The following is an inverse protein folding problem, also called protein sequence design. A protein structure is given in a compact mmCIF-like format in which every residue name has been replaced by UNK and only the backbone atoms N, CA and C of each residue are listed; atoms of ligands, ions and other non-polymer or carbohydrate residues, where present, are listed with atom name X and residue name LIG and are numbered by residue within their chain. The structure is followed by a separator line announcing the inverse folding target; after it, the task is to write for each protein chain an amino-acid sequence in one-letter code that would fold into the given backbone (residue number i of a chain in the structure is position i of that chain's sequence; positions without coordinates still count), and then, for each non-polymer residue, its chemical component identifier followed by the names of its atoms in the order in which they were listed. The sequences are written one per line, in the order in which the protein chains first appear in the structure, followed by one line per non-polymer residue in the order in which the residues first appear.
data_IF_570267949423
#
_entry.id   IF_570267949423
#
_cell.length_a   1.000
_cell.length_b   1.000
_cell.length_c   1.000
_cell.angle_alpha   90.00
_cell.angle_beta   90.00
_cell.angle_gamma   90.00
#
_symmetry.space_group_name_H-M   'P 1'
#
loop_
_entity.id
_entity.type
_entity.pdbx_description
1 polymer ?
#
# COMPACT_ATOMS: atom_id res chain seq x y z
N UNK A 1 -6.61 -34.15 -44.91
CA UNK A 1 -5.52 -35.19 -43.36
C UNK A 1 -4.85 -33.84 -43.20
N UNK A 2 -5.66 -33.22 -42.20
CA UNK A 2 -5.02 -32.15 -42.07
C UNK A 2 -4.36 -32.15 -40.52
N UNK A 3 -2.79 -32.05 -40.50
CA UNK A 3 -1.73 -32.78 -39.04
C UNK A 3 -1.61 -31.35 -38.20
N UNK A 4 -2.69 -30.65 -37.25
CA UNK A 4 -2.55 -30.20 -36.33
C UNK A 4 -1.53 -30.35 -35.42
N UNK A 5 -0.43 -30.90 -35.77
CA UNK A 5 0.39 -31.53 -34.68
C UNK A 5 1.26 -30.19 -33.75
N UNK A 6 0.44 -29.26 -33.30
CA UNK A 6 0.95 -28.46 -32.07
C UNK A 6 -0.15 -28.20 -31.27
N UNK A 7 -1.56 -28.50 -31.53
CA UNK A 7 -2.51 -28.07 -30.99
C UNK A 7 -2.85 -27.98 -29.38
N UNK A 8 -1.78 -29.12 -28.85
CA UNK A 8 -1.64 -29.59 -27.70
C UNK A 8 -0.73 -28.82 -26.76
N UNK A 9 0.36 -27.75 -27.23
CA UNK A 9 1.09 -27.33 -25.94
C UNK A 9 1.05 -26.09 -25.43
N UNK A 10 -0.61 -25.40 -25.45
CA UNK A 10 -0.65 -24.67 -24.50
C UNK A 10 -2.23 -25.03 -24.18
N UNK A 11 -2.23 -25.25 -22.59
CA UNK A 11 -3.42 -25.97 -22.42
C UNK A 11 -4.31 -24.99 -22.51
N UNK A 12 -5.68 -24.73 -23.18
CA UNK A 12 -7.06 -24.01 -23.44
C UNK A 12 -7.41 -23.56 -21.81
N UNK A 13 -7.49 -22.33 -22.25
CA UNK A 13 -7.56 -21.57 -20.73
C UNK A 13 -9.24 -21.72 -20.25
N UNK A 14 -9.48 -22.18 -18.77
CA UNK A 14 -10.54 -22.29 -18.17
C UNK A 14 -11.86 -21.50 -18.58
N UNK A 15 -12.75 -21.69 -19.63
CA UNK A 15 -13.93 -20.38 -19.82
C UNK A 15 -13.94 -20.01 -18.41
N UNK A 16 -14.37 -18.59 -18.21
CA UNK A 16 -14.81 -17.52 -17.33
C UNK A 16 -16.12 -17.73 -17.05
N UNK A 17 -16.33 -17.91 -15.97
CA UNK A 17 -17.87 -18.61 -14.97
C UNK A 17 -18.84 -16.66 -15.06
N UNK A 18 -19.89 -16.47 -15.04
CA UNK A 18 -21.01 -15.87 -14.93
C UNK A 18 -20.42 -15.04 -13.32
N UNK A 19 -19.81 -15.48 -12.27
CA UNK A 19 -19.34 -14.76 -10.99
C UNK A 19 -17.88 -15.91 -10.48
N UNK A 20 -17.48 -15.28 -10.68
CA UNK A 20 -16.08 -15.67 -10.05
C UNK A 20 -15.78 -15.26 -8.32
N UNK A 21 -15.19 -16.61 -7.46
CA UNK A 21 -14.42 -15.96 -6.51
C UNK A 21 -13.42 -15.68 -6.74
N UNK A 22 -12.52 -15.16 -5.55
CA UNK A 22 -11.49 -14.54 -5.65
C UNK A 22 -9.85 -15.18 -5.54
N UNK A 23 -10.10 -16.61 -4.94
CA UNK A 23 -9.09 -17.66 -5.06
C UNK A 23 -8.68 -18.02 -6.82
N UNK A 24 -10.09 -18.33 -7.75
CA UNK A 24 -10.07 -18.40 -9.05
C UNK A 24 -8.88 -17.50 -9.45
N UNK A 25 -9.81 -15.85 -9.51
CA UNK A 25 -9.02 -14.77 -10.37
C UNK A 25 -7.73 -15.08 -9.42
N UNK A 26 -7.06 -14.99 -8.26
CA UNK A 26 -6.05 -14.72 -7.83
C UNK A 26 -4.53 -16.15 -8.46
N UNK A 27 -5.44 -17.62 -8.82
CA UNK A 27 -5.20 -18.99 -9.49
C UNK A 27 -4.34 -17.99 -10.88
N UNK A 28 -5.65 -17.32 -11.54
CA UNK A 28 -5.12 -17.28 -12.85
C UNK A 28 -3.93 -16.37 -13.30
N UNK A 29 -4.15 -15.59 -12.29
CA UNK A 29 -2.85 -13.72 -12.20
C UNK A 29 -1.84 -14.66 -11.53
N UNK A 30 -1.06 -15.72 -10.53
CA UNK A 30 0.07 -16.84 -10.44
C UNK A 30 0.52 -17.26 -11.29
N UNK A 31 -0.42 -18.21 -12.44
CA UNK A 31 -0.09 -18.67 -13.68
C UNK A 31 0.78 -17.82 -14.83
N UNK A 32 1.01 -16.86 -15.03
CA UNK A 32 2.39 -16.05 -15.69
C UNK A 32 1.81 -15.52 -17.27
N UNK A 33 0.81 -15.56 -17.48
CA UNK A 33 0.54 -15.02 -18.83
C UNK A 33 -1.09 -14.63 -18.43
N UNK A 34 -1.71 -13.72 -17.93
CA UNK A 34 -3.19 -13.18 -17.52
C UNK A 34 -3.29 -12.87 -18.86
N UNK A 35 -4.10 -13.56 -20.14
CA UNK A 35 -5.46 -13.81 -21.09
C UNK A 35 -6.65 -12.52 -20.46
N UNK A 36 -6.77 -12.17 -18.95
CA UNK A 36 -7.75 -11.20 -18.68
C UNK A 36 -7.77 -10.00 -18.43
N UNK A 37 -8.41 -9.24 -18.03
CA UNK A 37 -8.65 -7.83 -17.60
C UNK A 37 -9.29 -7.88 -16.31
N UNK A 38 -8.34 -6.89 -15.24
CA UNK A 38 -9.54 -6.55 -14.38
C UNK A 38 -10.06 -5.24 -14.26
N UNK A 39 -11.12 -4.96 -13.96
CA UNK A 39 -11.83 -3.93 -14.29
C UNK A 39 -12.43 -3.09 -12.91
N UNK A 40 -12.26 -2.28 -12.15
CA UNK A 40 -12.42 -1.51 -10.94
C UNK A 40 -13.10 -0.48 -11.21
N UNK A 41 -14.60 -0.53 -11.28
CA UNK A 41 -15.69 0.41 -11.35
C UNK A 41 -16.03 0.88 -10.13
N UNK A 42 -15.30 1.31 -9.02
CA UNK A 42 -15.65 2.62 -8.12
C UNK A 42 -14.82 3.50 -8.86
N UNK A 43 -15.26 4.46 -7.91
CA UNK A 43 -15.00 5.80 -8.20
C UNK A 43 -13.35 6.15 -8.10
N UNK A 44 -12.63 6.98 -8.49
CA UNK A 44 -11.74 7.45 -9.05
C UNK A 44 -10.50 7.40 -7.46
N UNK A 45 -11.24 8.04 -6.69
CA UNK A 45 -10.79 8.29 -5.08
C UNK A 45 -9.95 6.78 -4.83
N UNK A 46 -11.33 6.08 -4.70
CA UNK A 46 -11.32 4.81 -3.90
C UNK A 46 -10.37 3.93 -5.12
N UNK A 47 -10.33 3.84 -6.28
CA UNK A 47 -8.91 3.14 -7.01
C UNK A 47 -7.66 3.79 -6.01
N UNK A 48 -7.46 5.08 -6.63
CA UNK A 48 -6.40 5.70 -6.20
C UNK A 48 -5.87 5.34 -4.56
N UNK A 49 -6.93 5.46 -3.57
CA UNK A 49 -6.36 4.68 -2.24
C UNK A 49 -5.92 3.32 -2.06
N UNK A 50 -6.69 2.46 -2.99
CA UNK A 50 -6.22 1.07 -3.28
C UNK A 50 -7.23 0.48 -3.77
N UNK A 51 -6.46 -0.86 -4.64
CA UNK A 51 -7.29 -1.51 -5.39
C UNK A 51 -6.41 -3.04 -5.78
N UNK A 52 -7.21 -3.82 -6.67
CA UNK A 52 -6.69 -5.26 -7.18
C UNK A 52 -4.97 -4.41 -7.81
N UNK A 53 -3.81 -5.21 -7.68
CA UNK A 53 -3.12 -4.83 -8.36
C UNK A 53 -3.02 -5.25 -10.25
N UNK A 54 -2.47 -4.48 -10.94
CA UNK A 54 -3.04 -4.77 -12.01
C UNK A 54 -4.29 -4.49 -12.72
N UNK A 55 -5.37 -4.09 -11.96
CA UNK A 55 -6.44 -3.75 -12.08
C UNK A 55 -6.78 -2.35 -12.92
N UNK A 56 -7.80 -1.88 -13.63
CA UNK A 56 -8.15 -0.87 -14.72
C UNK A 56 -8.87 0.08 -13.65
N UNK A 57 -8.94 1.38 -13.65
CA UNK A 57 -10.14 1.97 -13.13
C UNK A 57 -10.58 2.65 -14.72
N UNK A 58 -12.36 1.84 -14.18
CA UNK A 58 -12.90 1.98 -15.37
C UNK A 58 -14.41 2.78 -14.52
N UNK A 59 -14.19 3.24 -13.92
CA UNK A 59 -15.59 4.07 -13.03
C UNK A 59 -16.88 3.64 -13.84
N UNK A 60 -17.99 3.62 -13.43
CA UNK A 60 -19.76 3.02 -13.59
C UNK A 60 -20.00 4.30 -14.93
N UNK A 61 -19.29 5.73 -14.31
CA UNK A 61 -20.10 6.48 -15.43
C UNK A 61 -19.18 6.53 -16.42
N UNK A 62 -19.64 6.51 -18.06
CA UNK A 62 -18.70 6.17 -19.37
C UNK A 62 -18.27 4.94 -19.11
N UNK A 63 -18.19 3.68 -18.44
CA UNK A 63 -18.03 2.67 -18.71
C UNK A 63 -17.76 1.79 -20.07
N UNK A 64 -18.69 1.99 -20.17
CA UNK A 64 -18.99 1.01 -21.68
C UNK A 64 -18.21 1.78 -23.24
N UNK A 65 -18.11 3.39 -22.60
CA UNK A 65 -17.47 3.45 -24.01
C UNK A 65 -16.32 3.73 -24.11
N UNK A 66 -15.66 3.49 -22.80
CA UNK A 66 -14.31 3.19 -22.42
C UNK A 66 -13.77 2.17 -22.55
N UNK A 67 -14.52 1.05 -21.97
CA UNK A 67 -14.14 -0.07 -22.38
C UNK A 67 -14.41 -0.59 -23.62
N UNK A 68 -15.39 -0.28 -24.77
CA UNK A 68 -15.76 -0.54 -25.71
C UNK A 68 -14.62 0.16 -26.59
N UNK A 69 -13.63 1.15 -26.63
CA UNK A 69 -12.79 2.13 -27.21
C UNK A 69 -11.15 1.14 -26.65
N UNK A 70 -11.38 0.45 -25.74
CA UNK A 70 -9.90 0.00 -25.55
C UNK A 70 -10.09 -1.79 -24.92
N UNK A 71 -10.86 -2.30 -25.05
CA UNK A 71 -10.93 -3.69 -24.46
C UNK A 71 -11.60 -4.43 -25.71
N UNK A 72 -11.15 -5.91 -26.18
CA UNK A 72 -11.78 -6.60 -27.23
C UNK A 72 -12.96 -7.11 -26.70
N UNK A 73 -13.86 -7.23 -27.30
CA UNK A 73 -15.43 -8.39 -26.77
C UNK A 73 -14.93 -9.56 -26.61
N UNK A 74 -14.08 -10.29 -27.09
CA UNK A 74 -13.90 -11.75 -26.32
C UNK A 74 -12.50 -12.02 -25.20
N UNK A 75 -12.07 -10.71 -24.48
CA UNK A 75 -11.62 -10.56 -23.56
C UNK A 75 -12.02 -10.82 -22.35
N UNK A 76 -11.77 -11.92 -22.05
CA UNK A 76 -11.80 -11.83 -20.17
C UNK A 76 -11.92 -10.97 -19.41
N UNK A 77 -12.95 -10.77 -18.89
CA UNK A 77 -12.83 -9.13 -17.44
C UNK A 77 -13.61 -9.64 -16.51
N UNK A 78 -12.89 -9.73 -15.62
CA UNK A 78 -13.41 -9.88 -14.18
C UNK A 78 -13.45 -8.15 -13.66
N UNK A 79 -15.17 -8.20 -13.02
CA UNK A 79 -15.44 -6.34 -12.67
C UNK A 79 -15.54 -6.63 -11.21
N UNK A 80 -15.53 -5.25 -10.22
CA UNK A 80 -15.63 -5.37 -9.24
C UNK A 80 -15.57 -3.45 -8.91
N UNK A 81 -16.85 -3.83 -7.85
CA UNK A 81 -17.45 -1.81 -7.36
C UNK A 81 -16.92 -2.70 -5.90
N UNK A 82 -17.31 -1.27 -5.25
CA UNK A 82 -17.87 -0.70 -3.77
C UNK A 82 -19.30 -2.02 -3.15
N UNK A 83 -20.05 -2.57 -3.86
CA UNK A 83 -20.56 -3.11 -3.64
C UNK A 83 -21.08 -4.33 -4.73
N UNK A 84 -21.96 -5.50 -4.30
CA UNK A 84 -22.63 -6.68 -5.06
C UNK A 84 -23.59 -5.98 -5.82
N UNK A 85 -24.14 -4.86 -5.35
CA UNK A 85 -24.89 -4.33 -6.62
C UNK A 85 -24.54 -3.74 -7.87
N UNK A 86 -23.40 -3.01 -7.34
CA UNK A 86 -22.85 -1.97 -8.17
C UNK A 86 -22.10 -3.01 -9.13
N UNK A 87 -21.17 -3.77 -8.84
CA UNK A 87 -20.73 -4.76 -9.62
C UNK A 87 -21.45 -5.45 -10.42
N UNK A 88 -22.66 -5.48 -10.39
CA UNK A 88 -23.74 -6.51 -11.05
C UNK A 88 -24.45 -5.63 -12.25
N UNK A 89 -24.76 -4.49 -11.89
CA UNK A 89 -25.06 -3.50 -12.58
C UNK A 89 -23.84 -3.48 -13.89
N UNK A 90 -22.60 -3.23 -13.48
CA UNK A 90 -21.57 -2.96 -14.63
C UNK A 90 -21.23 -4.12 -15.38
N UNK A 91 -21.49 -5.22 -14.83
CA UNK A 91 -21.37 -6.66 -15.52
C UNK A 91 -22.40 -6.35 -16.63
N UNK A 92 -24.18 -6.51 -16.58
CA UNK A 92 -24.91 -6.29 -17.07
C UNK A 92 -24.52 -5.36 -18.15
N UNK A 93 -24.49 -4.06 -18.16
CA UNK A 93 -23.69 -3.01 -18.88
C UNK A 93 -22.85 -3.50 -19.83
N UNK A 94 -21.79 -3.94 -19.41
CA UNK A 94 -21.00 -4.61 -20.36
C UNK A 94 -20.94 -5.85 -21.17
N UNK A 95 -21.96 -6.40 -20.62
CA UNK A 95 -22.47 -8.11 -21.35
C UNK A 95 -23.66 -6.84 -22.30
N UNK A 96 -24.62 -6.00 -21.98
CA UNK A 96 -25.28 -5.49 -23.45
C UNK A 96 -24.51 -4.78 -23.83
N UNK A 97 -23.34 -4.47 -24.11
CA UNK A 97 -22.30 -3.82 -25.04
C UNK A 97 -21.94 -4.38 -26.05
N UNK A 98 -22.26 -6.58 -25.77
CA UNK A 98 -21.51 -7.39 -26.86
C UNK A 98 -20.27 -7.77 -25.82
N UNK A 99 -19.91 -7.65 -24.75
CA UNK A 99 -18.67 -8.05 -23.82
C UNK A 99 -19.24 -9.79 -23.80
N UNK A 100 -18.67 -10.65 -24.45
CA UNK A 100 -19.17 -12.07 -24.18
C UNK A 100 -18.31 -12.47 -22.82
N UNK A 101 -17.02 -12.30 -22.55
CA UNK A 101 -16.69 -12.87 -21.13
C UNK A 101 -16.57 -12.13 -20.16
N UNK A 102 -17.81 -11.74 -19.47
CA UNK A 102 -17.97 -10.43 -18.23
C UNK A 102 -18.01 -11.66 -16.87
N UNK A 103 -17.45 -10.86 -15.92
CA UNK A 103 -17.62 -12.22 -14.67
C UNK A 103 -17.35 -11.21 -14.04
N UNK A 104 -18.65 -11.27 -12.50
CA UNK A 104 -18.32 -10.68 -11.03
C UNK A 104 -17.46 -11.48 -10.12
N UNK A 105 -16.45 -10.28 -9.88
CA UNK A 105 -15.45 -10.60 -8.95
C UNK A 105 -16.81 -10.71 -7.45
N UNK A 106 -16.77 -12.28 -6.78
CA UNK A 106 -17.65 -12.30 -5.45
C UNK A 106 -16.71 -11.46 -4.30
N UNK A 107 -17.54 -11.10 -3.20
CA UNK A 107 -16.70 -10.08 -2.25
C UNK A 107 -15.98 -8.97 -2.70
N UNK A 108 -15.22 -8.82 -4.03
CA UNK A 108 -14.91 -7.63 -4.42
C UNK A 108 -13.52 -7.28 -3.73
N UNK A 109 -13.09 -6.16 -3.65
CA UNK A 109 -11.55 -6.02 -3.30
C UNK A 109 -11.50 -6.30 -1.80
N UNK A 110 -12.36 -6.26 -0.58
CA UNK A 110 -12.61 -7.08 0.44
C UNK A 110 -12.13 -8.50 0.66
N UNK A 111 -13.13 -9.31 -0.59
CA UNK A 111 -12.59 -10.78 -0.07
C UNK A 111 -11.52 -10.67 -0.61
N UNK A 112 -10.56 -9.50 -1.79
CA UNK A 112 -9.21 -9.92 -2.29
C UNK A 112 -8.55 -9.69 -1.53
N UNK A 113 -8.47 -8.52 -0.45
CA UNK A 113 -7.68 -8.48 0.70
C UNK A 113 -8.00 -9.66 1.61
N UNK A 114 -8.78 -9.72 2.48
CA UNK A 114 -8.91 -11.06 2.58
C UNK A 114 -7.96 -12.38 2.57
N UNK A 115 -7.93 -12.40 1.35
CA UNK A 115 -7.11 -13.60 0.74
C UNK A 115 -5.73 -13.01 0.48
N UNK A 116 -5.08 -12.30 0.52
CA UNK A 116 -3.63 -11.92 1.30
C UNK A 116 -3.38 -11.67 -0.61
N UNK A 117 -4.43 -10.86 -1.30
CA UNK A 117 -3.89 -11.05 -2.73
C UNK A 117 -3.62 -9.27 -2.97
N UNK A 118 -2.18 -9.26 -3.66
CA UNK A 118 -1.64 -8.34 -4.14
C UNK A 118 -2.52 -6.88 -4.51
N UNK A 119 -2.15 -5.96 -4.13
CA UNK A 119 -3.21 -4.78 -4.02
C UNK A 119 -2.06 -3.53 -4.78
N UNK A 120 -2.08 -2.46 -5.30
CA UNK A 120 -1.70 -1.05 -4.82
C UNK A 120 -2.47 0.04 -5.11
N UNK A 121 -1.88 0.99 -4.81
CA UNK A 121 -2.78 2.37 -4.02
C UNK A 121 -1.72 3.44 -3.22
N UNK A 122 -2.45 4.70 -3.16
CA UNK A 122 -1.72 5.40 -1.78
C UNK A 122 -1.56 5.05 -0.58
N UNK A 123 -2.60 4.15 -0.12
CA UNK A 123 -2.50 3.76 1.19
C UNK A 123 -2.54 2.40 1.63
N UNK A 124 -2.01 2.02 0.15
CA UNK A 124 -1.67 0.32 0.55
C UNK A 124 -0.36 0.52 0.33
N UNK A 125 -0.04 1.61 -0.01
CA UNK A 125 2.07 1.94 -0.45
C UNK A 125 2.32 2.80 0.87
N UNK A 126 1.57 3.10 2.06
CA UNK A 126 2.10 3.76 3.03
C UNK A 126 0.88 2.66 4.16
N UNK A 127 2.19 2.00 4.55
CA UNK A 127 1.94 1.84 6.32
C UNK A 127 1.76 2.77 7.10
N UNK A 128 0.80 3.35 7.82
CA UNK A 128 0.62 4.54 8.60
C UNK A 128 1.37 4.00 9.58
N UNK A 129 2.56 5.09 10.01
CA UNK A 129 3.34 5.11 10.95
C UNK A 129 3.23 4.63 11.97
N UNK A 130 3.28 3.07 12.80
CA UNK A 130 2.61 2.82 13.88
C UNK A 130 2.55 3.70 15.15
N UNK A 131 1.13 3.96 15.82
CA UNK A 131 1.22 4.65 17.13
C UNK A 131 2.95 5.29 18.06
N UNK A 132 3.35 3.77 18.11
CA UNK A 132 4.45 3.84 18.22
C UNK A 132 5.98 4.39 17.78
N UNK A 133 5.42 4.75 16.29
CA UNK A 133 6.53 5.45 15.49
C UNK A 133 6.95 6.41 15.43
N UNK A 134 5.91 7.17 16.01
CA UNK A 134 5.82 8.52 16.44
C UNK A 134 6.57 9.19 17.79
N UNK A 135 6.75 7.81 18.34
CA UNK A 135 7.16 8.32 20.07
C UNK A 135 8.71 8.32 19.72
N UNK A 136 9.57 9.03 19.51
CA UNK A 136 10.77 9.40 18.90
C UNK A 136 11.23 9.37 20.75
N UNK A 137 10.68 10.05 21.64
CA UNK A 137 11.00 10.03 23.09
C UNK A 137 11.44 8.58 23.83
N UNK A 138 9.88 7.86 23.68
CA UNK A 138 10.26 6.58 23.71
C UNK A 138 11.68 5.67 23.04
N UNK A 139 12.12 5.73 21.96
CA UNK A 139 12.92 5.36 21.20
C UNK A 139 14.72 5.61 21.56
N UNK A 140 14.00 7.07 21.53
CA UNK A 140 15.62 7.70 22.62
C UNK A 140 15.71 6.98 24.11
N UNK A 141 14.65 7.07 24.70
CA UNK A 141 14.76 6.30 25.93
C UNK A 141 15.32 5.13 25.84
N UNK A 142 14.77 4.41 25.40
CA UNK A 142 15.06 2.75 25.20
C UNK A 142 16.52 2.82 24.41
N UNK A 143 16.95 3.51 23.76
CA UNK A 143 18.13 3.63 23.26
C UNK A 143 19.53 3.60 24.08
N UNK A 144 18.86 4.90 24.99
CA UNK A 144 19.82 5.26 26.14
C UNK A 144 20.15 4.34 27.56
N UNK A 145 19.20 3.30 27.71
CA UNK A 145 18.76 2.47 28.82
C UNK A 145 19.86 0.99 28.09
N UNK A 146 19.56 0.82 26.75
CA UNK A 146 19.98 -0.12 26.08
C UNK A 146 21.91 -0.22 25.93
N UNK A 147 22.35 1.35 25.69
CA UNK A 147 23.23 1.63 26.03
C UNK A 147 24.49 1.46 26.75
N UNK A 148 23.56 1.75 28.48
CA UNK A 148 24.16 1.36 29.85
C UNK A 148 24.05 -0.11 29.83
N UNK A 149 23.80 -0.69 29.52
CA UNK A 149 23.71 -2.44 29.69
C UNK A 149 25.47 -2.80 28.65
N UNK A 150 26.40 -2.51 29.99
CA UNK A 150 27.87 -3.06 28.79
C UNK A 150 27.43 -4.79 28.94
N UNK A 151 27.81 -5.26 27.95
CA UNK A 151 27.90 -6.34 27.43
C UNK A 151 29.21 -7.13 28.69
N UNK A 152 28.82 -8.44 29.16
CA UNK A 152 30.18 -8.47 29.80
C UNK A 152 31.13 -9.19 28.64
N UNK A 153 32.12 -8.63 28.91
CA UNK A 153 33.32 -8.74 28.16
C UNK A 153 33.80 -10.27 27.98
N UNK A 154 34.07 -10.85 26.92
CA UNK A 154 34.86 -11.93 26.55
C UNK A 154 36.01 -12.26 27.71
N UNK A 155 36.01 -13.02 28.23
CA UNK A 155 37.11 -13.38 30.06
C UNK A 155 38.30 -13.07 29.14
N UNK A 156 38.96 -12.71 30.07
CA UNK A 156 40.43 -12.08 30.34
C UNK A 156 41.44 -12.75 29.78
N UNK A 157 41.06 -13.96 29.72
CA UNK A 157 42.32 -15.48 29.22
C UNK A 157 42.12 -15.69 27.98
N UNK A 158 41.73 -14.73 26.76
CA UNK A 158 41.61 -15.02 25.37
C UNK A 158 42.24 -13.97 24.55
N UNK A 159 42.37 -13.17 24.61
CA UNK A 159 43.17 -12.44 23.80
C UNK A 159 44.76 -11.21 24.12
N UNK A 160 45.71 -12.19 24.50
CA UNK A 160 47.01 -11.74 24.37
C UNK A 160 47.54 -11.21 23.03
N UNK A 161 48.05 -9.86 23.08
CA UNK A 161 48.31 -9.21 22.11
C UNK A 161 47.76 -8.61 20.62
N UNK A 162 47.46 -7.46 20.81
CA UNK A 162 48.12 -6.27 20.07
C UNK A 162 47.52 -5.00 20.68
N UNK A 163 48.01 -4.45 21.26
CA UNK A 163 48.33 -2.74 21.76
C UNK A 163 48.76 -1.89 20.65
N UNK A 164 48.16 -1.24 19.64
CA UNK A 164 48.85 -0.19 19.10
C UNK A 164 47.97 1.18 19.21
N UNK A 165 48.00 2.43 19.74
CA UNK A 165 48.07 3.95 20.26
C UNK A 165 46.87 4.48 20.18
N UNK A 166 46.61 5.13 20.90
CA UNK A 166 44.98 6.37 21.12
C UNK A 166 44.60 7.06 19.90
N UNK A 167 43.61 7.33 19.83
CA UNK A 167 43.15 8.57 19.31
C UNK A 167 42.25 9.12 20.10
N UNK A 168 42.09 10.16 20.03
CA UNK A 168 41.16 11.23 20.99
C UNK A 168 39.93 11.48 20.29
N UNK A 169 39.01 10.45 20.29
CA UNK A 169 37.87 10.14 19.23
C UNK A 169 36.89 11.15 19.99
N UNK A 170 36.87 12.35 19.57
CA UNK A 170 35.48 13.33 19.84
C UNK A 170 34.30 12.72 20.56
N UNK A 171 34.02 12.82 22.09
CA UNK A 171 32.72 12.30 22.62
C UNK A 171 31.39 12.84 21.87
N UNK A 172 31.24 11.77 21.21
CA UNK A 172 29.85 11.83 20.70
C UNK A 172 28.94 12.02 21.46
N UNK A 173 28.49 11.64 22.63
CA UNK A 173 27.31 11.83 23.39
C UNK A 173 27.48 12.99 23.80
N UNK A 174 28.35 13.83 23.96
CA UNK A 174 28.52 15.23 24.49
C UNK A 174 27.78 15.88 23.82
N UNK A 175 27.93 15.80 22.25
CA UNK A 175 27.49 16.95 21.04
C UNK A 175 26.07 16.32 21.04
N UNK A 176 25.63 15.40 21.10
CA UNK A 176 24.21 14.93 21.18
C UNK A 176 23.18 15.12 22.07
N UNK A 177 23.94 15.48 23.11
CA UNK A 177 23.07 16.07 24.44
C UNK A 177 22.72 17.42 24.02
N UNK A 178 24.10 17.83 24.06
CA UNK A 178 23.62 19.43 23.37
C UNK A 178 22.98 19.98 22.09
N UNK A 179 22.93 19.17 21.41
CA UNK A 179 21.78 18.92 19.85
C UNK A 179 20.45 18.88 20.42
N UNK A 180 20.34 17.94 21.60
CA UNK A 180 18.61 17.74 22.15
C UNK A 180 18.31 18.74 23.30
N UNK A 181 19.22 19.47 23.88
CA UNK A 181 18.75 20.84 24.60
C UNK A 181 18.41 21.89 23.53
N UNK A 182 18.92 21.92 22.69
CA UNK A 182 18.41 22.71 21.54
C UNK A 182 17.52 22.99 20.78
N UNK A 183 17.28 21.49 20.94
CA UNK A 183 15.67 21.09 20.07
C UNK A 183 14.26 21.51 20.65
N UNK A 184 14.91 21.15 22.31
CA UNK A 184 13.85 21.51 23.03
C UNK A 184 13.52 22.83 23.26
N UNK A 185 14.61 23.60 23.32
CA UNK A 185 14.18 24.99 23.54
C UNK A 185 13.89 25.77 22.26
N UNK A 186 13.96 25.21 20.82
CA UNK A 186 13.34 25.68 19.51
C UNK A 186 11.57 25.20 19.31
N UNK A 187 11.20 24.31 20.43
CA UNK A 187 10.31 23.48 20.28
C UNK A 187 9.32 24.32 21.05
N UNK A 188 9.93 24.81 22.26
CA UNK A 188 9.19 24.88 23.28
C UNK A 188 8.75 26.72 22.54
N UNK A 189 10.00 27.62 22.34
CA UNK A 189 9.59 28.59 21.80
C UNK A 189 8.75 29.01 20.72
N UNK A 190 8.93 27.71 19.82
CA UNK A 190 7.86 27.71 18.77
C UNK A 190 6.37 27.59 18.60
N UNK A 191 6.45 27.03 19.90
CA UNK A 191 4.68 27.18 20.66
C UNK A 191 4.48 28.22 21.54
N UNK A 192 5.24 28.53 22.22
CA UNK A 192 4.56 29.66 22.74
C UNK A 192 4.47 30.83 22.00
N UNK A 193 5.63 31.06 20.92
CA UNK A 193 4.32 31.97 19.49
C UNK A 193 3.48 31.17 18.71
N UNK A 194 3.13 30.45 18.74
CA UNK A 194 2.19 29.97 18.42
C UNK A 194 0.89 30.70 19.47
N UNK A 195 0.69 30.25 20.38
CA UNK A 195 0.10 30.26 21.03
C UNK A 195 -0.37 32.33 21.73
N UNK A 196 0.74 32.81 21.30
CA UNK A 196 0.50 34.24 21.13
C UNK A 196 0.05 34.80 19.89
N UNK A 197 0.13 34.24 18.78
CA UNK A 197 -0.60 34.56 18.06
C UNK A 197 -1.82 33.93 17.79
N UNK A 198 -2.21 33.01 17.93
CA UNK A 198 -3.74 32.61 18.54
C UNK A 198 -4.23 33.74 19.24
N UNK A 199 -3.77 34.37 20.56
CA UNK A 199 -4.48 35.34 21.54
C UNK A 199 -4.54 36.60 20.65
N UNK A 200 -3.39 37.08 19.98
CA UNK A 200 -3.60 38.43 19.06
C UNK A 200 -4.95 38.07 18.29
N UNK A 201 -5.19 36.98 17.35
CA UNK A 201 -6.45 36.75 16.56
C UNK A 201 -7.47 36.63 17.07
N UNK A 202 -7.11 35.88 18.67
CA UNK A 202 -9.21 36.29 18.72
C UNK A 202 -9.29 37.52 19.61
N UNK A 203 -8.26 38.38 20.32
CA UNK A 203 -8.56 39.92 20.25
C UNK A 203 -9.23 40.78 19.63
N UNK A 204 -8.58 40.79 18.29
CA UNK A 204 -8.52 41.96 16.93
C UNK A 204 -10.63 41.29 16.64
N UNK A 205 -10.38 39.84 16.87
CA UNK A 205 -12.25 39.37 16.43
C UNK A 205 -13.40 39.78 17.65
N UNK A 206 -13.19 39.73 18.38
CA UNK A 206 -13.97 41.12 19.43
C UNK A 206 -14.37 42.30 20.14
N UNK A 207 -13.09 42.91 18.66
CA UNK A 207 -13.36 44.49 18.89
C UNK A 207 -14.15 44.96 17.79
N UNK A 208 -14.74 44.14 16.90
CA UNK A 208 -15.61 44.50 15.33
C UNK A 208 -16.89 44.13 15.90
#
# INVERSE_FOLDING_TARGET
MNNNLLGNIIPEQPQIDSQSDVHVLKSRLEWGEPAFTILDVRDRNSYNEGHIMGSMPMPTDGLVDRASSSIDKSRDIYVYGASEEQTAQAVQALRSAGFVHVSELKGGLAAWKAIGGPTEGIVESRTPPGADDYNVVSRVKDHLENQQKTVPGPDPNTVQSRNRAGEDKPNVVSKAKEGLENLKDNVQENVQKAADQLKEATRDSNEQ
#
